data_IF_739887519263
#
_entry.id   IF_739887519263
#
_cell.length_a   1.000
_cell.length_b   1.000
_cell.length_c   1.000
_cell.angle_alpha   90.00
_cell.angle_beta   90.00
_cell.angle_gamma   90.00
#
_symmetry.space_group_name_H-M   'P 1'
#
loop_
_entity.id
_entity.type
_entity.pdbx_description
1 polymer ?
#
# COMPACT_ATOMS: atom_id res chain seq x y z
N UNK A 1 -31.46 4.48 -1.96
CA UNK A 1 -30.27 5.35 -1.18
C UNK A 1 -28.62 4.71 -1.60
N UNK A 2 -28.67 3.29 -0.96
CA UNK A 2 -27.84 2.26 -0.71
C UNK A 2 -27.55 1.80 -1.92
N UNK A 3 -27.99 1.41 -2.75
CA UNK A 3 -28.23 0.95 -4.49
C UNK A 3 -27.32 2.08 -5.43
N UNK A 4 -27.64 3.57 -4.87
CA UNK A 4 -27.18 4.43 -6.18
C UNK A 4 -25.69 4.28 -5.21
N UNK A 5 -25.24 4.60 -3.81
CA UNK A 5 -23.72 4.47 -3.41
C UNK A 5 -23.17 3.47 -3.15
N UNK A 6 -23.86 2.17 -3.73
CA UNK A 6 -23.29 0.83 -3.98
C UNK A 6 -23.17 0.89 -5.01
N UNK A 7 -23.53 1.03 -6.02
CA UNK A 7 -23.19 1.00 -7.80
C UNK A 7 -22.21 2.08 -7.68
N UNK A 8 -21.99 3.42 -7.38
CA UNK A 8 -21.22 4.38 -7.31
C UNK A 8 -19.48 3.46 -6.78
N UNK A 9 -19.87 3.04 -5.70
CA UNK A 9 -18.65 2.13 -5.21
C UNK A 9 -18.03 1.26 -6.19
N UNK A 10 -18.66 0.17 -6.84
CA UNK A 10 -18.51 -0.44 -7.69
C UNK A 10 -18.18 0.45 -9.44
N UNK A 11 -18.49 0.81 -9.15
CA UNK A 11 -18.10 1.14 -10.57
C UNK A 11 -16.34 2.07 -10.60
N UNK A 12 -16.62 2.85 -9.46
CA UNK A 12 -15.20 3.52 -9.21
C UNK A 12 -13.67 2.23 -8.90
N UNK A 13 -14.26 1.00 -7.99
CA UNK A 13 -13.64 0.19 -8.01
C UNK A 13 -13.14 -0.54 -9.33
N UNK A 14 -13.98 -0.88 -10.40
CA UNK A 14 -13.77 -1.45 -11.80
C UNK A 14 -12.97 -0.69 -12.49
N UNK A 15 -12.86 0.64 -12.40
CA UNK A 15 -12.22 1.61 -12.94
C UNK A 15 -10.94 1.77 -12.37
N UNK A 16 -10.65 1.67 -11.46
CA UNK A 16 -9.54 1.66 -10.69
C UNK A 16 -8.94 0.18 -11.16
N UNK A 17 -9.47 -1.03 -11.20
CA UNK A 17 -8.74 -1.85 -11.63
C UNK A 17 -8.08 -2.32 -12.59
N UNK A 18 -8.73 -1.17 -13.44
CA UNK A 18 -7.97 -1.15 -15.36
C UNK A 18 -6.96 -0.89 -15.60
N UNK A 19 -6.99 0.50 -14.71
CA UNK A 19 -5.70 0.25 -14.30
C UNK A 19 -4.23 0.04 -13.88
N UNK A 20 -4.65 -1.03 -12.74
CA UNK A 20 -3.52 -2.01 -12.54
C UNK A 20 -2.38 -2.41 -13.30
N UNK A 21 -2.74 -2.53 -14.00
CA UNK A 21 -0.81 -2.91 -15.06
C UNK A 21 -0.07 -1.21 -15.10
N UNK A 22 -0.69 -0.23 -15.05
CA UNK A 22 -0.14 0.78 -15.32
C UNK A 22 0.87 1.38 -14.36
N UNK A 23 1.22 0.42 -12.72
CA UNK A 23 1.56 1.05 -11.79
C UNK A 23 0.78 1.26 -10.63
N UNK A 24 -0.60 0.39 -10.85
CA UNK A 24 -1.41 0.61 -10.09
C UNK A 24 -2.08 -0.60 -9.36
N UNK A 25 -2.21 -0.89 -8.05
CA UNK A 25 -2.65 -2.41 -8.19
C UNK A 25 -3.04 -2.62 -6.74
N UNK A 26 -3.99 -3.32 -6.67
CA UNK A 26 -4.52 -3.99 -5.09
C UNK A 26 -3.56 -4.59 -4.07
N UNK A 27 -3.97 -4.51 -2.97
CA UNK A 27 -2.96 -5.73 -2.13
C UNK A 27 -4.05 -5.88 -1.07
N UNK A 28 -4.48 -6.78 -0.51
CA UNK A 28 -5.04 -7.18 0.13
C UNK A 28 -3.97 -8.17 1.58
N UNK A 29 -3.88 -7.73 2.68
CA UNK A 29 -3.39 -8.15 3.96
C UNK A 29 -4.35 -8.84 4.49
N UNK A 30 -4.31 -9.95 5.64
CA UNK A 30 -4.49 -10.34 6.71
C UNK A 30 -3.49 -10.17 8.45
N UNK A 31 -4.43 -10.67 9.40
CA UNK A 31 -3.35 -10.29 10.34
C UNK A 31 -1.80 -11.70 10.26
N UNK A 32 -2.68 -12.55 9.60
CA UNK A 32 -1.70 -13.50 9.46
C UNK A 32 -0.62 -13.60 8.52
N UNK A 33 -0.65 -12.60 7.86
CA UNK A 33 0.32 -12.02 6.52
C UNK A 33 1.76 -11.50 7.24
N UNK A 34 3.15 -12.25 7.50
CA UNK A 34 4.58 -11.42 7.47
C UNK A 34 4.45 -10.35 6.50
N UNK A 35 4.48 -9.66 6.48
CA UNK A 35 4.90 -8.68 5.24
C UNK A 35 5.89 -8.02 5.23
N UNK A 36 7.13 -7.73 4.33
CA UNK A 36 8.36 -7.75 4.76
C UNK A 36 8.40 -6.41 4.78
N UNK A 37 9.91 -5.86 5.75
CA UNK A 37 9.98 -4.12 5.20
C UNK A 37 10.62 -4.03 3.72
N UNK A 38 9.99 -3.34 3.17
CA UNK A 38 10.54 -2.90 1.86
C UNK A 38 10.65 -1.40 1.56
N UNK A 39 11.78 -1.47 0.64
CA UNK A 39 12.06 -0.10 0.13
C UNK A 39 12.42 -0.09 -1.50
N UNK A 40 11.58 1.67 -2.06
CA UNK A 40 11.68 1.21 -3.03
C UNK A 40 13.00 2.76 -3.62
N UNK A 41 13.95 2.60 -4.37
CA UNK A 41 14.77 3.61 -4.39
C UNK A 41 14.66 5.10 -5.73
N UNK A 42 13.36 4.62 -6.08
CA UNK A 42 13.55 5.29 -7.80
C UNK A 42 12.02 5.46 -7.70
N UNK A 43 10.97 4.97 -6.86
CA UNK A 43 9.74 5.00 -7.12
C UNK A 43 8.96 5.57 -5.76
N UNK A 44 8.24 6.79 -6.02
CA UNK A 44 7.28 7.15 -4.82
C UNK A 44 5.85 6.18 -5.17
N UNK A 45 5.63 6.09 -3.70
CA UNK A 45 4.28 5.23 -4.10
C UNK A 45 3.59 6.50 -3.00
N UNK A 46 2.27 6.21 -3.68
CA UNK A 46 1.00 6.44 -3.34
C UNK A 46 -0.29 5.47 -2.74
N UNK A 47 -0.61 4.71 -0.98
CA UNK A 47 -1.46 4.27 -1.12
C UNK A 47 -2.91 4.78 -0.45
N UNK A 48 -4.25 4.50 -0.73
CA UNK A 48 -5.35 4.44 -0.53
C UNK A 48 -5.40 3.20 0.60
N UNK A 49 -6.13 3.56 1.58
CA UNK A 49 -6.81 2.74 2.58
C UNK A 49 -8.37 2.42 1.82
N UNK A 50 -8.66 1.19 1.06
CA UNK A 50 -9.73 0.86 0.34
C UNK A 50 -10.76 -0.02 1.76
N UNK A 51 -10.76 -0.66 2.38
CA UNK A 51 -10.86 -1.13 3.50
C UNK A 51 -10.31 -1.85 4.52
N UNK A 52 -10.66 -1.77 5.98
CA UNK A 52 -9.84 -2.28 6.48
C UNK A 52 -9.19 -1.66 7.84
N UNK A 53 -8.93 -1.53 9.03
CA UNK A 53 -7.39 -1.18 9.95
C UNK A 53 -6.71 -1.63 9.57
N UNK A 54 -5.09 -1.22 10.16
CA UNK A 54 -4.14 -1.39 10.37
C UNK A 54 -3.07 -0.59 10.71
N UNK A 55 -1.62 -1.23 10.77
CA UNK A 55 -0.72 0.00 10.60
C UNK A 55 -0.21 -0.02 9.64
N UNK A 56 0.95 0.88 9.31
CA UNK A 56 2.18 1.55 8.70
C UNK A 56 3.23 1.84 9.35
N UNK A 57 4.64 0.84 9.41
CA UNK A 57 5.42 1.43 9.86
C UNK A 57 6.65 2.12 8.72
N UNK A 58 6.62 3.56 8.80
CA UNK A 58 7.16 4.19 7.82
C UNK A 58 8.93 4.65 8.39
N UNK A 59 9.91 4.26 7.77
CA UNK A 59 10.75 4.95 8.04
C UNK A 59 11.00 4.43 9.97
N UNK A 60 10.50 3.42 10.48
CA UNK A 60 10.76 3.22 11.41
C UNK A 60 9.45 3.86 12.58
N UNK A 61 8.53 4.66 11.82
CA UNK A 61 7.59 5.16 12.71
C UNK A 61 6.36 4.21 12.48
N UNK A 62 5.31 3.94 13.54
CA UNK A 62 3.96 3.52 13.65
C UNK A 62 3.18 4.27 13.35
N UNK A 63 2.34 4.17 12.25
CA UNK A 63 1.10 5.01 12.25
C UNK A 63 -0.33 4.42 11.72
N UNK A 64 -1.01 4.53 12.73
CA UNK A 64 -2.56 3.53 12.48
C UNK A 64 -3.22 4.36 10.93
N UNK A 65 -3.54 3.57 10.58
CA UNK A 65 -4.36 3.75 9.35
C UNK A 65 -5.69 3.12 9.25
N UNK A 66 -6.88 3.40 8.37
CA UNK A 66 -8.13 3.04 8.53
C UNK A 66 -8.96 3.39 7.03
N UNK A 67 -9.75 3.15 6.54
CA UNK A 67 -10.67 2.95 5.24
C UNK A 67 -10.44 4.33 5.51
N UNK A 68 -10.36 5.30 4.01
CA UNK A 68 -10.01 6.66 3.73
C UNK A 68 -8.85 7.06 4.06
N UNK A 69 -7.58 6.53 4.57
CA UNK A 69 -6.17 6.96 5.26
C UNK A 69 -5.60 6.71 3.76
N UNK A 70 -4.66 7.73 3.60
CA UNK A 70 -4.23 8.24 2.20
C UNK A 70 -2.57 8.05 2.76
N UNK A 71 -1.76 7.54 2.34
CA UNK A 71 -0.34 7.99 2.53
C UNK A 71 1.02 7.92 1.33
N UNK A 72 1.58 8.83 1.95
CA UNK A 72 2.92 9.07 0.25
C UNK A 72 4.10 8.88 1.46
N UNK A 73 4.66 7.67 0.51
CA UNK A 73 6.09 6.76 0.40
C UNK A 73 7.06 7.57 -0.11
N UNK A 74 7.39 8.39 -0.36
CA UNK A 74 9.14 8.84 -0.91
C UNK A 74 10.07 7.64 -0.99
N UNK A 75 10.53 7.55 -2.52
CA UNK A 75 11.17 6.75 -2.51
C UNK A 75 12.85 6.51 -1.37
N UNK A 76 12.78 6.33 -1.27
CA UNK A 76 13.86 5.79 -0.47
C UNK A 76 13.90 5.44 1.25
N UNK A 77 12.49 5.51 1.71
CA UNK A 77 11.86 5.24 2.37
C UNK A 77 11.25 4.08 2.91
N UNK A 78 11.78 3.23 4.13
CA UNK A 78 11.27 1.75 4.29
C UNK A 78 9.91 1.84 4.63
N UNK A 79 8.69 1.04 4.38
CA UNK A 79 7.81 0.89 4.82
C UNK A 79 7.18 -0.78 5.13
N UNK A 80 6.25 -0.62 6.29
CA UNK A 80 5.80 -1.99 6.07
C UNK A 80 4.43 -1.78 6.36
N UNK A 81 3.41 -2.63 5.86
CA UNK A 81 1.78 -2.48 6.48
C UNK A 81 1.76 -4.09 6.82
N UNK A 82 0.73 -3.87 7.94
CA UNK A 82 0.29 -4.80 8.58
C UNK A 82 -1.40 -4.36 9.06
N UNK A 83 -1.87 -5.47 8.65
CA UNK A 83 -3.55 -5.40 8.73
C UNK A 83 -3.88 -6.19 10.66
N UNK A 84 -4.58 -5.07 11.35
CA UNK A 84 -4.97 -5.03 12.17
C UNK A 84 -6.99 -5.66 12.22
N UNK A 85 -7.46 -5.51 11.27
CA UNK A 85 -8.87 -6.42 10.76
C UNK A 85 -8.54 -7.38 10.52
N UNK A 86 -9.77 -8.13 10.20
CA UNK A 86 -9.71 -9.68 9.31
C UNK A 86 -9.01 -9.55 7.76
N UNK A 87 -9.49 -8.11 7.02
CA UNK A 87 -8.79 -7.60 5.92
C UNK A 87 -8.43 -6.36 5.99
N UNK A 88 -7.13 -6.28 5.36
CA UNK A 88 -6.73 -4.63 5.09
C UNK A 88 -6.84 -4.60 3.46
N UNK A 89 -7.27 -4.20 2.92
CA UNK A 89 -7.46 -3.36 1.75
C UNK A 89 -6.69 -2.17 1.36
N UNK A 90 -5.38 -2.38 0.33
CA UNK A 90 -4.95 -1.33 -0.05
C UNK A 90 -5.36 -1.10 -1.52
N UNK A 91 -4.79 -0.10 -1.66
CA UNK A 91 -4.20 0.32 -3.23
C UNK A 91 -3.29 1.40 -3.58
N UNK A 92 -2.26 0.91 -4.55
CA UNK A 92 -0.88 1.51 -4.24
C UNK A 92 -0.96 1.98 -6.10
N UNK A 93 -0.36 3.06 -6.42
CA UNK A 93 0.03 4.03 -7.46
C UNK A 93 1.54 4.17 -7.06
N UNK A 94 2.40 3.61 -7.78
CA UNK A 94 3.75 3.90 -8.19
C UNK A 94 4.09 5.12 -9.22
N UNK A 95 5.01 5.83 -8.89
CA UNK A 95 5.04 7.13 -9.62
C UNK A 95 6.41 7.05 -9.43
N UNK A 96 7.63 6.80 -10.56
CA UNK A 96 6.88 6.66 -12.07
C UNK A 96 6.92 5.55 -11.70
N UNK A 97 6.29 4.44 -12.86
CA UNK A 97 6.02 2.91 -13.12
C UNK A 97 7.09 2.68 -13.46
N UNK A 98 7.89 2.11 -12.58
CA UNK A 98 9.58 1.41 -12.85
C UNK A 98 8.92 -0.39 -13.05
N UNK A 99 7.80 -0.81 -12.86
CA UNK A 99 7.33 -2.20 -12.90
C UNK A 99 7.29 -2.71 -11.88
N UNK A 100 6.38 -3.23 -11.57
CA UNK A 100 6.06 -3.72 -9.74
C UNK A 100 7.28 -4.15 -9.24
N UNK A 101 8.15 -5.15 -9.66
CA UNK A 101 9.14 -5.58 -9.12
C UNK A 101 10.30 -5.22 -9.36
N UNK A 102 10.70 -4.48 -10.20
CA UNK A 102 11.80 -3.90 -10.47
C UNK A 102 12.66 -2.68 -9.88
N UNK A 103 11.88 -1.92 -9.22
CA UNK A 103 12.47 -1.48 -7.63
C UNK A 103 11.88 -1.32 -6.40
N UNK A 104 11.83 -2.79 -6.28
CA UNK A 104 11.36 -3.68 -4.80
C UNK A 104 12.51 -4.00 -3.97
N UNK A 105 12.78 -4.06 -2.86
CA UNK A 105 14.40 -4.32 -2.16
C UNK A 105 13.24 -4.72 -0.69
N UNK A 106 13.73 -5.96 -0.56
CA UNK A 106 13.59 -6.25 1.16
C UNK A 106 14.53 -6.18 2.15
N UNK A 107 14.32 -5.62 2.96
CA UNK A 107 14.67 -4.77 3.68
C UNK A 107 15.01 -5.97 4.82
N UNK A 108 15.91 -6.51 5.46
CA UNK A 108 16.49 -7.24 6.49
C UNK A 108 16.88 -7.03 7.36
N UNK A 109 17.00 -7.65 8.70
CA UNK A 109 17.75 -6.85 9.86
C UNK A 109 18.92 -5.91 9.73
N UNK A 110 19.59 -6.32 9.46
CA UNK A 110 21.31 -5.71 9.02
C UNK A 110 21.04 -4.74 8.60
N UNK A 111 20.49 -4.72 7.22
CA UNK A 111 19.91 -3.86 6.25
C UNK A 111 19.52 -2.68 6.45
N UNK A 112 18.51 -3.14 7.54
CA UNK A 112 17.40 -1.63 8.24
C UNK A 112 17.97 -0.56 8.01
N UNK A 113 19.32 -0.32 8.60
CA UNK A 113 19.69 1.05 9.01
C UNK A 113 20.10 1.78 8.08
N UNK A 114 20.49 1.20 6.83
CA UNK A 114 20.99 1.08 5.33
C UNK A 114 20.16 2.17 4.62
N UNK A 115 18.78 1.84 4.64
CA UNK A 115 18.25 2.81 4.03
C UNK A 115 17.79 4.38 5.22
N UNK A 116 17.92 4.05 6.18
CA UNK A 116 17.29 5.20 7.07
C UNK A 116 18.38 6.68 6.93
#
# INVERSE_FOLDING_TARGET
MDDILSQYIMNSYKLIQSYEKKGRYFHTLTPKDNSPIVVHKRTNQLTYVVSGEGTIVLDGKVQNIEKGSCIFVEAGMTHQFKANSAELTLFHIHIPDEGRDNDRFIVKGDDYNRYN
#
